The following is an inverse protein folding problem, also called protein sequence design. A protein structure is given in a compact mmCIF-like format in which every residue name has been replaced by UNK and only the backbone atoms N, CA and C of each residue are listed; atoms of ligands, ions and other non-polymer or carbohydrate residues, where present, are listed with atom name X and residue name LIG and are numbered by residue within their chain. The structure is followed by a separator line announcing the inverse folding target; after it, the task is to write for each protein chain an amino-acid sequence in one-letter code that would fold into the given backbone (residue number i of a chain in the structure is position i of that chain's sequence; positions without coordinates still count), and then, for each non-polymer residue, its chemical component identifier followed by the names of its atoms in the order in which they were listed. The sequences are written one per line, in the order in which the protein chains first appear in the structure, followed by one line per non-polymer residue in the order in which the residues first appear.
data_IF_278633091724
#
_entry.id   IF_278633091724
#
_cell.length_a   1.000
_cell.length_b   1.000
_cell.length_c   1.000
_cell.angle_alpha   90.00
_cell.angle_beta   90.00
_cell.angle_gamma   90.00
#
_symmetry.space_group_name_H-M   'P 1'
#
loop_
_entity.id
_entity.type
_entity.pdbx_description
1 polymer ?
#
# COMPACT_ATOMS: atom_id res chain seq x y z
N UNK A 1 -3.86 8.81 8.23
CA UNK A 1 -5.26 8.09 9.52
C UNK A 1 -4.53 8.71 10.74
N UNK A 2 -4.46 10.04 10.48
CA UNK A 2 -3.99 10.79 12.20
C UNK A 2 -5.38 11.07 12.99
N UNK A 3 -6.36 11.66 11.94
CA UNK A 3 -7.65 11.80 12.98
C UNK A 3 -8.16 10.21 13.24
N UNK A 4 -8.46 9.55 12.55
CA UNK A 4 -8.98 8.37 13.16
C UNK A 4 -8.09 7.67 14.45
N UNK A 5 -6.85 7.95 14.60
CA UNK A 5 -6.27 7.57 15.98
C UNK A 5 -6.53 8.01 16.71
N UNK A 6 -6.45 9.57 16.98
CA UNK A 6 -6.96 10.51 18.20
C UNK A 6 -8.24 10.03 19.03
N UNK A 7 -8.36 10.55 20.46
CA UNK A 7 -8.92 9.97 21.36
C UNK A 7 -10.86 10.45 20.81
N UNK A 8 -11.85 10.26 20.93
CA UNK A 8 -13.07 10.13 20.58
C UNK A 8 -13.56 11.94 21.15
N UNK A 9 -12.99 12.16 22.28
CA UNK A 9 -13.44 13.61 23.10
C UNK A 9 -12.22 14.67 22.23
N UNK A 10 -11.25 14.69 21.72
CA UNK A 10 -10.43 15.28 20.60
C UNK A 10 -11.14 15.35 19.07
N UNK A 11 -11.62 14.51 18.76
CA UNK A 11 -11.81 14.06 17.37
C UNK A 11 -14.04 14.69 17.08
N UNK A 12 -14.68 15.05 18.26
CA UNK A 12 -15.62 15.72 18.56
C UNK A 12 -15.21 17.24 18.28
N UNK A 13 -14.00 17.30 18.50
CA UNK A 13 -13.94 19.11 18.46
C UNK A 13 -13.08 19.67 17.00
N UNK A 14 -12.47 18.72 16.24
CA UNK A 14 -12.31 18.79 15.08
C UNK A 14 -13.36 18.85 13.88
N UNK A 15 -12.62 19.54 13.00
CA UNK A 15 -13.80 19.26 11.55
C UNK A 15 -12.39 19.25 10.60
N UNK A 16 -13.64 18.34 9.59
CA UNK A 16 -12.13 18.01 8.31
C UNK A 16 -12.48 19.00 7.19
N UNK A 17 -11.31 19.93 7.11
CA UNK A 17 -11.91 21.10 5.97
C UNK A 17 -11.02 20.35 4.23
N UNK A 18 -10.68 19.69 4.58
CA UNK A 18 -10.27 19.26 3.40
C UNK A 18 -9.83 17.40 3.54
N UNK A 19 -10.50 16.82 2.37
CA UNK A 19 -9.70 15.80 2.31
C UNK A 19 -8.81 15.07 0.87
N UNK A 20 -7.39 15.00 0.72
CA UNK A 20 -6.98 14.25 -0.56
C UNK A 20 -7.15 13.53 -1.03
N UNK A 21 -7.62 13.06 -2.39
CA UNK A 21 -7.29 12.13 -2.55
C UNK A 21 -6.25 10.44 -1.92
N UNK A 22 -6.66 9.40 -2.23
CA UNK A 22 -6.32 8.14 -1.45
C UNK A 22 -5.36 8.11 -2.57
N UNK A 23 -3.87 7.82 -2.25
CA UNK A 23 -2.98 6.82 -2.35
C UNK A 23 -2.37 5.93 -2.36
N UNK A 24 -2.72 4.82 -3.26
CA UNK A 24 -1.73 3.39 -2.96
C UNK A 24 -0.76 3.31 -2.39
N UNK A 25 -0.32 2.59 -1.11
CA UNK A 25 0.65 2.04 0.23
C UNK A 25 1.32 1.90 -0.70
N UNK A 26 2.94 1.82 0.24
CA UNK A 26 4.80 1.85 -1.33
C UNK A 26 4.45 0.62 -1.56
N UNK A 27 4.64 0.93 -2.79
CA UNK A 27 4.76 -0.61 -3.91
C UNK A 27 6.22 -1.33 -3.56
N UNK A 28 6.31 -2.84 -3.91
CA UNK A 28 7.12 -3.65 -3.78
C UNK A 28 7.87 -3.45 -5.28
N UNK A 29 8.71 -3.02 -5.21
CA UNK A 29 9.56 -2.85 -6.89
C UNK A 29 10.44 -3.98 -7.02
N UNK A 30 10.72 -3.71 -8.14
CA UNK A 30 12.01 -4.90 -8.90
C UNK A 30 12.39 -4.16 -9.93
N UNK A 31 13.61 -4.15 -10.14
CA UNK A 31 14.65 -3.74 -10.94
C UNK A 31 14.59 -4.08 -12.05
N UNK A 32 14.72 -3.38 -13.15
CA UNK A 32 14.54 -3.95 -14.85
C UNK A 32 15.85 -5.13 -15.21
N UNK A 33 16.87 -4.94 -14.49
CA UNK A 33 17.47 -6.32 -14.63
C UNK A 33 17.28 -7.79 -13.97
N UNK A 34 15.83 -7.90 -13.14
CA UNK A 34 15.33 -8.88 -12.53
C UNK A 34 14.48 -9.31 -13.72
N UNK A 35 15.13 -10.85 -14.06
CA UNK A 35 13.77 -11.71 -14.98
C UNK A 35 12.51 -11.44 -14.90
N UNK A 36 11.61 -11.55 -16.02
CA UNK A 36 10.36 -10.74 -16.17
C UNK A 36 9.86 -12.35 -15.29
N UNK A 37 10.24 -13.27 -15.62
CA UNK A 37 9.70 -14.86 -15.07
C UNK A 37 9.85 -14.56 -13.28
N UNK A 38 11.13 -14.34 -12.80
CA UNK A 38 11.09 -14.09 -11.51
C UNK A 38 10.13 -13.41 -11.17
N UNK A 39 10.08 -11.79 -11.29
CA UNK A 39 9.13 -10.87 -11.06
C UNK A 39 8.18 -11.68 -10.88
N UNK A 40 7.27 -11.98 -11.64
CA UNK A 40 5.78 -12.67 -11.69
C UNK A 40 5.86 -13.52 -10.79
N UNK A 41 6.64 -14.11 -10.32
CA UNK A 41 6.96 -15.68 -9.39
C UNK A 41 6.41 -15.18 -8.14
N UNK A 42 7.17 -14.36 -7.70
CA UNK A 42 7.55 -13.36 -7.08
C UNK A 42 6.63 -12.35 -6.90
N UNK A 43 5.82 -11.49 -7.36
CA UNK A 43 4.26 -11.07 -7.24
C UNK A 43 3.50 -12.06 -6.56
N UNK A 44 3.17 -13.13 -7.38
CA UNK A 44 2.03 -14.40 -7.10
C UNK A 44 2.43 -15.00 -5.98
N UNK A 45 3.46 -14.94 -5.26
CA UNK A 45 4.25 -15.93 -4.14
C UNK A 45 3.85 -14.70 -3.19
N UNK A 46 3.59 -13.86 -3.05
CA UNK A 46 3.38 -12.75 -2.25
C UNK A 46 1.22 -12.58 -2.07
N UNK A 47 0.75 -12.36 -3.37
CA UNK A 47 -0.87 -12.50 -3.03
C UNK A 47 -1.29 -13.74 -2.68
N UNK A 48 -0.28 -15.20 -2.98
CA UNK A 48 -0.96 -16.44 -2.12
C UNK A 48 -0.62 -16.44 -1.13
N UNK A 49 0.64 -16.11 -0.26
CA UNK A 49 0.64 -15.41 1.23
C UNK A 49 -0.24 -15.04 1.75
N UNK A 50 -0.97 -14.02 1.28
CA UNK A 50 -2.43 -12.69 1.87
C UNK A 50 -3.40 -13.74 1.75
N UNK A 51 -3.53 -14.94 0.93
CA UNK A 51 -4.63 -15.68 0.61
C UNK A 51 -4.59 -16.47 1.73
N UNK A 52 -3.21 -17.00 2.86
CA UNK A 52 -3.41 -17.97 3.60
C UNK A 52 -3.51 -17.68 5.30
N UNK A 53 -3.74 -17.63 5.92
CA UNK A 53 -4.46 -17.57 7.54
C UNK A 53 -3.28 -17.56 8.21
N UNK A 54 -2.20 -18.63 7.90
CA UNK A 54 -1.24 -18.48 8.67
C UNK A 54 0.04 -17.68 8.62
N UNK A 55 -0.05 -17.25 7.17
CA UNK A 55 0.74 -16.12 6.78
C UNK A 55 0.32 -14.84 7.08
N UNK A 56 -0.97 -14.32 7.19
CA UNK A 56 -1.56 -13.19 7.71
C UNK A 56 -0.72 -12.70 9.02
N UNK A 57 -0.58 -12.75 10.18
CA UNK A 57 0.39 -12.76 11.18
C UNK A 57 1.45 -12.18 10.28
N UNK A 58 2.35 -12.66 9.66
CA UNK A 58 3.72 -12.28 9.41
C UNK A 58 3.24 -11.03 8.66
N UNK A 59 2.60 -11.02 7.35
CA UNK A 59 2.23 -9.81 6.48
C UNK A 59 1.50 -8.56 7.57
N UNK A 60 1.07 -8.97 8.41
CA UNK A 60 0.68 -7.55 9.35
C UNK A 60 1.90 -7.37 10.23
N UNK A 61 2.75 -8.09 10.48
CA UNK A 61 3.98 -7.78 11.31
C UNK A 61 4.79 -6.79 10.89
N UNK A 62 4.60 -7.16 9.07
CA UNK A 62 5.36 -6.38 8.24
C UNK A 62 4.52 -4.92 7.88
N UNK A 63 3.68 -4.36 8.15
CA UNK A 63 2.73 -3.76 7.77
C UNK A 63 1.68 -4.03 6.00
N UNK A 64 2.09 -5.02 5.35
CA UNK A 64 1.88 -5.44 4.41
C UNK A 64 0.48 -6.14 4.63
N UNK A 65 -0.45 -6.11 5.13
CA UNK A 65 -1.77 -6.61 5.39
C UNK A 65 -2.96 -7.27 4.76
N UNK A 66 -2.48 -6.39 3.87
CA UNK A 66 -3.46 -6.55 2.35
C UNK A 66 -2.74 -6.13 1.18
N UNK A 67 -2.07 -6.67 0.82
CA UNK A 67 -1.46 -6.73 -0.54
C UNK A 67 -1.95 -6.48 -1.78
N UNK A 68 -1.96 -5.41 -2.68
CA UNK A 68 -2.92 -5.54 -4.23
C UNK A 68 -1.90 -5.72 -5.31
N UNK A 69 -1.96 -5.90 -6.56
CA UNK A 69 -1.38 -5.98 -7.77
C UNK A 69 -1.06 -4.71 -7.82
N UNK A 70 -0.38 -3.89 -7.41
CA UNK A 70 0.35 -2.40 -8.06
C UNK A 70 0.57 -2.60 -9.75
N UNK A 71 0.26 -0.96 -10.20
CA UNK A 71 0.30 -0.79 -11.74
C UNK A 71 0.82 0.60 -11.90
N UNK A 72 1.86 0.74 -11.91
CA UNK A 72 2.69 2.29 -12.30
C UNK A 72 1.78 3.24 -12.96
N UNK A 73 1.11 3.00 -14.04
CA UNK A 73 0.53 4.11 -14.87
C UNK A 73 -0.72 4.57 -14.26
N UNK A 74 -1.52 3.54 -13.34
CA UNK A 74 -2.71 3.83 -12.69
C UNK A 74 -2.66 4.71 -11.29
N UNK A 75 -1.47 3.71 -11.07
CA UNK A 75 -1.35 4.08 -8.85
C UNK A 75 -0.16 4.91 -9.10
N UNK A 76 0.78 5.42 -9.65
CA UNK A 76 2.05 6.35 -9.23
C UNK A 76 1.97 7.87 -10.06
N UNK A 77 1.36 7.20 -11.85
CA UNK A 77 1.93 8.39 -12.58
C UNK A 77 1.50 9.42 -12.27
N UNK A 78 0.60 9.67 -11.01
CA UNK A 78 -0.02 11.33 -11.20
C UNK A 78 0.53 11.82 -10.03
N UNK A 79 1.64 11.26 -8.95
CA UNK A 79 2.51 11.35 -8.00
C UNK A 79 3.86 11.95 -8.75
N UNK A 80 4.10 11.31 -9.93
CA UNK A 80 5.51 11.82 -10.51
C UNK A 80 5.25 13.29 -10.85
N UNK A 81 4.18 13.52 -11.58
CA UNK A 81 3.94 15.15 -12.14
C UNK A 81 3.57 16.13 -10.63
N UNK A 82 3.54 15.44 -9.85
CA UNK A 82 3.61 16.68 -8.49
C UNK A 82 4.99 16.39 -7.06
N UNK A 83 6.02 15.59 -8.34
CA UNK A 83 6.73 15.44 -7.87
C UNK A 83 7.01 15.05 -5.69
N UNK A 84 6.05 13.46 -5.73
CA UNK A 84 5.88 13.21 -4.62
C UNK A 84 6.03 11.81 -4.52
N UNK A 85 6.99 11.33 -5.15
CA UNK A 85 7.16 9.45 -5.11
C UNK A 85 9.06 9.53 -4.42
#
# INVERSE_FOLDING_TARGET
KTLDKEPQSLKALLRIIYRTPGVPAHPICAHSRVPPSLRETMSRSVMKLAGEPSSQALLRAVAISKPVKADYGKDYSSLERLRLE
#
